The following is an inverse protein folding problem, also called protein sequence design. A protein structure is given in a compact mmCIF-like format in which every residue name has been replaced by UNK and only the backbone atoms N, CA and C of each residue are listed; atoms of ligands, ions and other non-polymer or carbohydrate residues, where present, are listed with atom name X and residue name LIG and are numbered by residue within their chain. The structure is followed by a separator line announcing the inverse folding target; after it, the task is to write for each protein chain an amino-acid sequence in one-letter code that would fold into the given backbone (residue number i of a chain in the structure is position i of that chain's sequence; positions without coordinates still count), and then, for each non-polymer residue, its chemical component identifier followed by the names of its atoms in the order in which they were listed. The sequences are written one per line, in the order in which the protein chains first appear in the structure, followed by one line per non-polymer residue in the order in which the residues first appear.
data_IF_427519066038
#
_entry.id   IF_427519066038
#
_cell.length_a   1.000
_cell.length_b   1.000
_cell.length_c   1.000
_cell.angle_alpha   90.00
_cell.angle_beta   90.00
_cell.angle_gamma   90.00
#
_symmetry.space_group_name_H-M   'P 1'
#
loop_
_entity.id
_entity.type
_entity.pdbx_description
1 polymer ?
#
# COMPACT_ATOMS: atom_id res chain seq x y z
N UNK A 1 21.93 54.80 -21.76
CA UNK A 1 22.93 54.79 -20.62
C UNK A 1 23.26 53.70 -20.00
N UNK A 2 24.80 53.86 -20.44
CA UNK A 2 25.68 52.70 -20.27
C UNK A 2 26.21 52.86 -18.56
N UNK A 3 26.36 51.22 -18.57
CA UNK A 3 26.77 50.57 -17.02
C UNK A 3 27.78 49.79 -17.16
N UNK A 4 28.62 49.20 -17.62
CA UNK A 4 29.66 48.76 -17.46
C UNK A 4 30.14 47.14 -16.18
N UNK A 5 30.65 46.70 -16.57
CA UNK A 5 30.79 45.34 -15.97
C UNK A 5 32.14 45.27 -14.55
N UNK A 6 31.72 44.43 -14.30
CA UNK A 6 33.23 43.70 -13.59
C UNK A 6 33.54 42.28 -13.75
N UNK A 7 34.34 41.42 -14.43
CA UNK A 7 35.11 40.30 -14.06
C UNK A 7 35.63 40.38 -12.85
N UNK A 8 35.34 38.64 -12.22
CA UNK A 8 36.16 38.72 -11.06
C UNK A 8 37.16 37.56 -11.38
N UNK A 9 38.10 37.79 -11.27
CA UNK A 9 39.36 36.88 -12.15
C UNK A 9 39.32 35.30 -10.78
N UNK A 10 39.48 34.31 -11.26
CA UNK A 10 39.83 33.27 -10.76
C UNK A 10 40.95 32.82 -10.40
N UNK A 11 41.77 32.91 -9.48
CA UNK A 11 43.12 32.72 -8.73
C UNK A 11 43.37 31.40 -8.89
N UNK A 12 44.20 30.69 -9.85
CA UNK A 12 44.95 29.88 -9.71
C UNK A 12 46.16 29.14 -8.27
N UNK A 13 46.13 28.06 -7.94
CA UNK A 13 46.83 27.40 -6.72
C UNK A 13 47.85 26.39 -7.49
N UNK A 14 49.20 26.37 -7.79
CA UNK A 14 50.06 25.47 -8.51
C UNK A 14 50.12 24.31 -7.86
N UNK A 15 50.10 23.19 -8.26
CA UNK A 15 50.74 21.95 -7.95
C UNK A 15 52.17 21.38 -7.25
N UNK A 16 52.30 21.12 -6.32
CA UNK A 16 53.64 20.90 -5.89
C UNK A 16 53.26 18.60 -5.75
N UNK A 17 54.18 18.51 -6.46
CA UNK A 17 54.46 17.00 -6.52
C UNK A 17 55.43 16.41 -4.84
N UNK A 18 54.87 15.35 -5.06
CA UNK A 18 55.80 14.58 -3.78
C UNK A 18 55.49 12.89 -4.32
N UNK A 19 56.46 12.08 -4.99
CA UNK A 19 56.67 10.74 -4.76
C UNK A 19 57.15 10.21 -3.54
N UNK A 20 56.87 9.09 -2.84
CA UNK A 20 57.82 8.38 -2.09
C UNK A 20 57.08 6.82 -2.85
N UNK A 21 57.65 5.95 -3.14
CA UNK A 21 57.10 4.54 -3.45
C UNK A 21 57.78 3.69 -2.06
N UNK A 22 57.13 2.62 -1.57
CA UNK A 22 57.47 1.78 -1.51
C UNK A 22 56.14 0.47 -1.15
N UNK A 23 57.03 -0.52 -2.14
CA UNK A 23 56.40 -1.83 -2.59
C UNK A 23 56.25 -2.60 -1.39
N UNK A 24 55.10 -3.79 -0.74
CA UNK A 24 55.42 -4.83 0.00
C UNK A 24 54.49 -5.35 -0.47
N UNK A 25 55.02 -6.64 -1.51
CA UNK A 25 54.22 -7.88 -2.14
C UNK A 25 53.88 -8.63 -0.50
N UNK A 26 52.98 -8.70 -0.82
CA UNK A 26 52.35 -10.22 0.08
C UNK A 26 51.09 -10.85 -0.41
N UNK A 27 51.39 -12.36 -1.11
CA UNK A 27 51.00 -13.10 -1.51
C UNK A 27 50.20 -13.67 -0.30
N UNK A 28 48.90 -13.85 -0.19
CA UNK A 28 48.24 -14.93 0.46
C UNK A 28 46.92 -15.66 -0.23
N UNK A 29 47.18 -17.28 -0.47
CA UNK A 29 46.75 -18.58 -1.26
C UNK A 29 45.68 -18.35 -0.49
N UNK A 30 44.72 -18.27 -1.87
CA UNK A 30 43.49 -18.71 -1.61
C UNK A 30 43.33 -19.99 -1.76
N UNK A 31 42.66 -20.51 -0.60
CA UNK A 31 42.22 -21.96 -0.15
C UNK A 31 40.17 -21.57 -0.02
N UNK A 32 39.70 -21.60 -1.45
CA UNK A 32 38.19 -21.79 -0.89
C UNK A 32 37.90 -23.53 -0.42
N UNK A 33 37.46 -22.86 0.95
CA UNK A 33 36.61 -24.12 1.73
C UNK A 33 35.40 -23.61 1.95
N UNK A 34 34.51 -24.24 0.98
CA UNK A 34 33.18 -24.04 1.31
C UNK A 34 32.84 -24.92 2.81
N UNK A 35 32.74 -23.97 3.79
CA UNK A 35 31.97 -24.39 5.09
C UNK A 35 31.39 -23.73 5.64
N UNK A 36 30.10 -24.38 6.04
CA UNK A 36 29.09 -23.92 6.69
C UNK A 36 29.36 -23.87 8.14
N UNK A 37 30.11 -22.76 8.32
CA UNK A 37 30.13 -22.48 9.32
C UNK A 37 29.16 -21.60 10.35
N UNK A 38 28.20 -21.98 11.44
CA UNK A 38 27.64 -21.43 12.69
C UNK A 38 29.01 -20.53 12.90
N UNK A 39 28.08 -18.70 13.46
CA UNK A 39 29.58 -18.39 13.35
C UNK A 39 29.74 -18.70 15.21
N UNK A 40 31.34 -18.68 15.29
CA UNK A 40 32.03 -18.78 16.55
C UNK A 40 30.99 -18.49 17.46
N UNK A 41 30.81 -19.31 19.25
CA UNK A 41 30.40 -18.79 20.12
C UNK A 41 30.77 -16.95 20.72
N UNK A 42 30.12 -15.93 20.12
CA UNK A 42 30.47 -14.80 21.17
C UNK A 42 30.22 -13.46 20.06
N UNK A 43 30.15 -13.50 18.50
CA UNK A 43 30.16 -12.86 17.25
C UNK A 43 28.50 -12.61 17.19
N UNK A 44 28.23 -11.26 17.65
CA UNK A 44 27.10 -10.89 17.42
C UNK A 44 26.78 -10.10 15.94
N UNK A 45 25.64 -10.85 15.48
CA UNK A 45 25.35 -10.50 14.15
C UNK A 45 24.47 -9.21 13.92
N UNK A 46 25.44 -8.31 12.87
CA UNK A 46 24.23 -6.79 13.08
C UNK A 46 23.53 -7.08 12.08
N UNK A 47 22.07 -6.64 12.09
CA UNK A 47 21.37 -6.58 10.80
C UNK A 47 21.09 -4.84 10.41
N UNK A 48 20.47 -4.82 9.32
CA UNK A 48 19.78 -3.08 9.20
C UNK A 48 18.36 -3.39 8.82
N UNK A 49 17.47 -2.72 8.86
CA UNK A 49 16.28 -2.38 8.20
C UNK A 49 15.84 -1.34 7.60
N UNK A 50 15.12 -1.07 7.06
CA UNK A 50 14.42 0.13 6.30
C UNK A 50 12.61 0.40 6.27
N UNK A 51 12.78 1.24 6.81
CA UNK A 51 10.84 1.76 7.46
C UNK A 51 10.91 3.01 7.19
N UNK A 52 9.52 3.17 6.52
CA UNK A 52 8.93 4.89 6.10
C UNK A 52 8.15 5.54 7.67
N UNK A 53 8.35 4.22 8.61
CA UNK A 53 7.65 4.35 10.12
C UNK A 53 8.31 5.38 11.04
N UNK A 54 7.67 6.01 11.89
CA UNK A 54 8.35 6.96 12.85
C UNK A 54 9.62 6.69 13.12
N UNK A 55 10.22 7.82 13.75
CA UNK A 55 11.56 7.16 14.59
C UNK A 55 11.17 6.60 16.46
N UNK A 56 9.95 7.41 16.40
CA UNK A 56 9.09 5.96 18.29
C UNK A 56 9.09 4.93 17.77
N UNK A 57 8.70 4.04 16.79
CA UNK A 57 8.52 3.05 16.49
C UNK A 57 10.08 2.48 15.88
N UNK A 58 10.80 3.06 15.20
CA UNK A 58 12.83 2.24 14.80
C UNK A 58 12.89 2.12 16.43
N UNK A 59 13.11 3.39 17.42
CA UNK A 59 13.70 2.94 18.49
C UNK A 59 12.85 2.07 19.40
N UNK A 60 11.61 1.78 19.38
CA UNK A 60 10.73 0.89 19.96
C UNK A 60 11.47 -0.77 19.59
N UNK A 61 11.49 -0.73 18.10
CA UNK A 61 11.45 -2.09 17.44
C UNK A 61 12.91 -2.97 17.97
N UNK A 62 14.34 -1.32 17.60
CA UNK A 62 15.54 -1.58 18.12
C UNK A 62 15.37 -2.12 19.45
N UNK A 63 14.98 -1.29 20.45
CA UNK A 63 15.20 -1.73 22.00
C UNK A 63 14.77 -2.97 22.14
N UNK A 64 13.29 -3.24 22.35
CA UNK A 64 12.83 -4.66 22.40
C UNK A 64 13.49 -6.03 21.90
N UNK A 65 13.80 -6.09 20.40
CA UNK A 65 14.35 -6.81 19.81
C UNK A 65 15.84 -7.13 20.43
N UNK A 66 16.70 -6.44 20.59
CA UNK A 66 17.92 -6.35 20.88
C UNK A 66 17.98 -6.40 22.40
N UNK A 67 17.23 -6.57 23.49
CA UNK A 67 17.26 -6.95 24.59
C UNK A 67 17.10 -8.33 24.96
N UNK A 68 16.51 -9.13 23.66
CA UNK A 68 15.64 -10.10 24.23
C UNK A 68 16.77 -11.30 23.13
N UNK A 69 17.34 -10.62 22.35
CA UNK A 69 18.23 -11.60 21.31
C UNK A 69 19.89 -10.96 21.53
N UNK A 70 20.38 -11.07 22.50
CA UNK A 70 21.54 -11.25 22.37
C UNK A 70 22.88 -11.83 21.27
N UNK A 71 22.63 -12.26 20.64
CA UNK A 71 23.43 -13.00 19.43
C UNK A 71 23.06 -12.30 18.37
N UNK A 72 22.19 -11.13 18.53
CA UNK A 72 21.82 -10.71 17.09
C UNK A 72 21.74 -8.98 17.10
N UNK A 73 21.63 -8.08 16.40
CA UNK A 73 21.67 -6.79 17.01
C UNK A 73 20.61 -5.74 15.68
N UNK A 74 19.35 -5.64 15.54
CA UNK A 74 19.02 -5.15 14.60
C UNK A 74 19.61 -3.38 15.01
N UNK A 75 19.06 -2.74 13.53
CA UNK A 75 19.47 -1.08 13.52
C UNK A 75 18.39 -0.97 12.07
N UNK A 76 17.33 0.38 12.95
CA UNK A 76 16.61 0.68 12.33
C UNK A 76 16.79 1.69 11.49
N UNK A 77 16.80 2.16 9.93
CA UNK A 77 16.67 3.64 9.31
C UNK A 77 15.39 4.05 8.49
N UNK A 78 15.06 5.29 9.02
CA UNK A 78 13.99 5.92 8.39
C UNK A 78 14.16 6.16 6.92
N UNK A 79 12.99 5.65 6.12
CA UNK A 79 13.12 6.56 4.57
C UNK A 79 11.95 7.02 4.45
N UNK A 80 11.58 8.04 3.87
CA UNK A 80 10.90 9.40 3.93
C UNK A 80 9.73 9.13 3.26
N UNK A 81 9.59 8.07 2.17
CA UNK A 81 8.15 7.93 1.73
C UNK A 81 8.04 6.50 1.07
N UNK A 82 7.05 5.50 1.59
CA UNK A 82 6.55 4.63 1.06
C UNK A 82 6.48 4.35 -0.75
N UNK A 83 6.23 5.23 -1.04
CA UNK A 83 6.16 5.06 -2.43
C UNK A 83 7.28 5.47 -2.99
N UNK A 84 8.16 6.09 -2.62
CA UNK A 84 9.86 6.08 -3.28
C UNK A 84 10.77 4.79 -2.87
N UNK A 85 10.14 3.68 -1.61
CA UNK A 85 10.74 2.84 -1.37
C UNK A 85 11.47 1.62 -2.26
N UNK A 86 10.35 1.46 -3.43
CA UNK A 86 10.71 0.01 -4.31
C UNK A 86 11.88 1.04 -5.18
N UNK A 87 11.62 2.20 -5.47
CA UNK A 87 12.82 2.96 -6.18
C UNK A 87 14.47 2.35 -5.74
N UNK A 88 13.93 3.00 -4.62
CA UNK A 88 15.49 3.06 -4.00
C UNK A 88 15.92 1.80 -3.28
N UNK A 89 15.23 0.91 -3.55
CA UNK A 89 15.29 -0.73 -2.91
C UNK A 89 15.84 -1.31 -4.08
N UNK A 90 15.33 -0.72 -5.54
CA UNK A 90 15.92 -1.44 -6.70
C UNK A 90 17.59 -0.44 -6.78
N UNK A 91 17.79 0.26 -6.62
CA UNK A 91 19.00 1.28 -6.83
C UNK A 91 19.89 0.47 -5.78
N UNK A 92 19.70 0.42 -4.23
CA UNK A 92 20.24 -0.07 -3.77
C UNK A 92 20.55 -1.61 -3.91
N UNK A 93 19.82 -2.70 -4.34
CA UNK A 93 20.03 -3.60 -5.40
C UNK A 93 21.17 -4.08 -6.14
N UNK A 94 20.90 -2.98 -6.89
CA UNK A 94 21.87 -2.86 -7.77
C UNK A 94 23.27 -2.16 -7.22
N UNK A 95 23.36 -1.41 -6.52
CA UNK A 95 24.97 -1.11 -5.80
C UNK A 95 25.08 -1.95 -4.37
N UNK A 96 24.43 -2.91 -3.91
CA UNK A 96 24.89 -3.56 -3.01
C UNK A 96 24.81 -3.01 -1.46
N UNK A 97 23.79 -1.84 -1.64
CA UNK A 97 23.80 -1.56 -0.60
C UNK A 97 22.77 -1.51 0.18
N UNK A 98 21.64 -2.80 -0.48
CA UNK A 98 20.16 -3.07 0.13
C UNK A 98 20.59 -3.23 1.78
N UNK A 99 19.46 -3.03 2.48
CA UNK A 99 19.20 -3.49 3.84
C UNK A 99 19.19 -4.93 4.23
N UNK A 100 19.19 -5.40 5.30
CA UNK A 100 18.62 -6.64 5.60
C UNK A 100 17.36 -7.41 5.57
N UNK A 101 16.55 -5.82 5.71
CA UNK A 101 15.07 -6.46 6.38
C UNK A 101 14.88 -4.94 5.30
N UNK A 102 13.42 -4.90 4.89
CA UNK A 102 12.68 -3.58 4.47
C UNK A 102 11.26 -4.11 5.05
N UNK A 103 10.86 -3.02 6.01
CA UNK A 103 9.70 -2.75 6.94
C UNK A 103 8.60 -2.13 5.87
N UNK A 104 7.49 -2.49 5.69
CA UNK A 104 6.09 -1.54 5.11
C UNK A 104 6.46 -1.70 4.09
N UNK A 105 6.88 -2.46 3.40
CA UNK A 105 7.04 -2.52 2.01
C UNK A 105 5.35 -3.03 1.13
N UNK A 106 4.91 -2.13 -0.25
CA UNK A 106 3.65 -2.75 -0.87
C UNK A 106 4.75 -3.95 -1.27
N UNK A 107 3.53 -4.94 -1.44
CA UNK A 107 3.80 -6.84 -1.80
C UNK A 107 3.61 -6.68 -3.56
N UNK A 108 3.06 -5.47 -4.29
CA UNK A 108 3.08 -5.67 -5.21
C UNK A 108 4.18 -5.41 -6.23
N UNK A 109 5.18 -4.53 -5.21
CA UNK A 109 6.74 -5.05 -5.51
C UNK A 109 7.30 -6.13 -5.48
N UNK A 110 7.24 -6.97 -4.64
CA UNK A 110 7.70 -8.47 -4.93
C UNK A 110 8.22 -9.12 -5.91
N UNK A 111 7.52 -8.67 -6.88
CA UNK A 111 7.54 -9.80 -8.29
C UNK A 111 8.78 -8.86 -8.72
N UNK A 112 8.86 -7.41 -8.93
CA UNK A 112 9.95 -6.95 -9.55
C UNK A 112 11.64 -7.14 -8.75
N UNK A 113 11.23 -6.72 -7.55
CA UNK A 113 12.65 -7.13 -6.35
C UNK A 113 12.68 -8.41 -6.49
N UNK A 114 12.00 -9.80 -6.97
CA UNK A 114 12.46 -10.85 -6.92
C UNK A 114 13.12 -11.48 -8.36
N UNK A 115 12.67 -10.48 -9.30
CA UNK A 115 14.14 -10.57 -10.23
C UNK A 115 15.23 -10.52 -10.43
N UNK A 116 15.46 -9.61 -9.32
CA UNK A 116 17.19 -9.33 -8.63
C UNK A 116 17.51 -10.39 -8.03
N UNK A 117 17.20 -11.83 -7.89
CA UNK A 117 17.51 -12.89 -7.09
C UNK A 117 17.99 -12.91 -6.05
N UNK A 118 17.66 -11.40 -5.11
CA UNK A 118 18.32 -11.10 -3.95
C UNK A 118 17.27 -11.43 -2.32
N UNK A 119 16.12 -11.25 -3.03
CA UNK A 119 14.90 -11.49 -1.98
C UNK A 119 14.77 -13.23 -1.62
N UNK A 120 14.86 -12.97 -0.13
CA UNK A 120 14.57 -14.33 0.51
C UNK A 120 13.61 -15.12 0.60
N UNK A 121 13.15 -16.27 0.21
CA UNK A 121 12.47 -17.09 0.23
C UNK A 121 12.07 -17.11 1.30
N UNK A 122 10.72 -16.99 1.96
CA UNK A 122 10.47 -16.80 3.50
C UNK A 122 9.31 -18.24 4.08
N UNK A 123 8.84 -19.12 2.75
CA UNK A 123 7.91 -20.20 2.99
C UNK A 123 7.99 -20.94 3.99
N UNK A 124 9.35 -21.77 4.15
CA UNK A 124 9.46 -22.36 5.01
C UNK A 124 9.47 -21.88 6.94
N UNK A 125 10.21 -20.71 6.90
CA UNK A 125 10.77 -19.92 8.30
C UNK A 125 9.89 -19.18 8.86
N UNK A 126 8.64 -19.15 7.84
CA UNK A 126 7.53 -18.22 8.37
C UNK A 126 6.36 -19.33 8.30
N UNK A 127 6.31 -20.55 7.60
CA UNK A 127 4.96 -20.82 7.35
C UNK A 127 4.17 -20.93 8.11
N UNK A 128 4.06 -20.47 9.77
CA UNK A 128 3.27 -20.97 11.05
C UNK A 128 2.29 -19.95 10.86
N UNK A 129 3.34 -18.79 10.90
CA UNK A 129 3.11 -17.11 11.34
C UNK A 129 2.22 -16.78 9.45
N UNK A 130 2.07 -17.36 8.50
CA UNK A 130 1.62 -16.95 7.78
C UNK A 130 -0.08 -18.02 7.50
N UNK A 131 0.20 -19.39 7.80
CA UNK A 131 -0.90 -19.79 8.11
C UNK A 131 -1.92 -19.12 9.22
N UNK A 132 -1.42 -18.34 10.01
CA UNK A 132 -2.25 -17.45 11.03
C UNK A 132 -2.93 -16.14 10.81
N UNK A 133 -2.26 -15.28 9.37
CA UNK A 133 -3.36 -14.46 8.82
C UNK A 133 -4.38 -14.86 8.12
N UNK A 134 -5.51 -13.68 8.06
CA UNK A 134 -6.38 -13.52 7.24
C UNK A 134 -6.29 -14.15 5.83
N UNK A 135 -7.16 -15.05 5.18
CA UNK A 135 -7.08 -15.59 4.33
C UNK A 135 -7.17 -14.68 3.14
N UNK A 136 -7.60 -13.57 2.85
CA UNK A 136 -7.25 -12.63 1.63
C UNK A 136 -5.98 -11.58 1.69
N UNK A 137 -4.89 -11.68 3.07
CA UNK A 137 -3.91 -11.20 3.04
C UNK A 137 -2.90 -12.05 2.09
N UNK A 138 -3.05 -13.23 2.56
CA UNK A 138 -2.13 -14.67 2.00
C UNK A 138 -1.76 -14.32 0.76
N UNK A 139 -2.36 -14.33 -0.28
CA UNK A 139 -1.63 -14.03 -1.93
C UNK A 139 -0.78 -13.01 -2.12
N UNK A 140 -0.58 -12.16 -1.59
CA UNK A 140 -0.24 -11.26 -1.74
C UNK A 140 0.91 -11.37 -1.10
N UNK A 141 1.71 -12.26 -0.20
CA UNK A 141 3.29 -12.88 0.10
C UNK A 141 3.42 -13.49 -1.29
N UNK A 142 2.89 -14.26 -2.11
CA UNK A 142 3.46 -14.61 -2.67
C UNK A 142 3.47 -14.02 -4.34
N UNK A 143 4.78 -14.60 -4.69
CA UNK A 143 5.66 -14.85 -5.68
C UNK A 143 6.15 -16.09 -6.89
N UNK A 144 5.33 -16.58 -7.48
CA UNK A 144 6.26 -17.90 -8.52
C UNK A 144 6.16 -19.07 -7.07
N UNK A 145 4.83 -19.37 -6.60
CA UNK A 145 4.85 -20.08 -5.63
C UNK A 145 6.10 -19.53 -4.02
N UNK A 146 6.72 -18.78 -4.38
CA UNK A 146 7.62 -18.55 -3.45
C UNK A 146 7.52 -17.32 -2.16
N UNK A 147 7.11 -17.54 -0.94
CA UNK A 147 6.88 -15.89 -0.16
C UNK A 147 8.06 -15.44 -0.23
N UNK A 148 7.77 -13.88 -0.22
CA UNK A 148 8.86 -13.00 -0.48
C UNK A 148 8.75 -12.05 0.73
N UNK A 149 7.22 -12.14 1.21
CA UNK A 149 6.99 -11.13 2.15
C UNK A 149 6.60 -11.69 3.27
N UNK A 150 6.18 -10.86 4.48
CA UNK A 150 5.31 -11.19 5.85
C UNK A 150 5.03 -9.63 6.12
N UNK A 151 3.58 -10.27 6.15
CA UNK A 151 2.34 -9.05 6.69
C UNK A 151 2.76 -9.23 8.15
N UNK A 152 2.62 -8.29 8.97
CA UNK A 152 2.31 -7.90 10.46
C UNK A 152 1.78 -7.29 11.04
N UNK A 153 0.94 -6.06 10.54
CA UNK A 153 -0.22 -5.65 11.38
C UNK A 153 -0.54 -4.19 10.30
N UNK A 154 -1.19 -3.60 10.75
CA UNK A 154 -1.35 -1.95 9.83
C UNK A 154 -2.04 -2.35 9.31
N UNK A 155 -3.01 -3.23 9.07
CA UNK A 155 -3.60 -3.21 7.41
C UNK A 155 -4.67 -2.14 7.39
N UNK A 156 -4.97 -1.69 5.99
CA UNK A 156 -5.68 -0.93 5.77
C UNK A 156 -6.76 -1.66 5.27
N UNK A 157 -8.21 -1.06 5.15
CA UNK A 157 -9.18 -1.05 4.13
C UNK A 157 -10.17 0.09 4.13
N UNK A 158 -10.94 0.17 3.00
CA UNK A 158 -12.26 0.86 2.74
C UNK A 158 -13.37 0.75 3.23
N UNK A 159 -14.45 1.50 3.96
CA UNK A 159 -15.49 1.42 3.87
C UNK A 159 -16.48 2.87 3.35
N UNK A 160 -17.76 2.64 3.97
CA UNK A 160 -18.59 3.71 3.05
C UNK A 160 -18.83 5.12 4.29
N UNK A 161 -18.25 6.28 4.24
CA UNK A 161 -18.61 7.04 5.41
C UNK A 161 -19.96 7.47 4.71
N UNK A 162 -20.92 8.48 5.67
CA UNK A 162 -21.89 9.25 5.41
C UNK A 162 -22.13 10.32 6.88
N UNK A 163 -22.58 11.27 6.10
CA UNK A 163 -23.20 12.61 6.35
C UNK A 163 -24.34 12.11 7.23
N UNK A 164 -24.53 11.51 8.48
CA UNK A 164 -25.52 11.67 9.54
C UNK A 164 -27.03 12.67 9.45
N UNK A 165 -26.01 14.24 9.54
CA UNK A 165 -27.25 14.86 9.59
C UNK A 165 -28.12 15.47 7.92
N UNK A 166 -26.62 15.08 6.70
CA UNK A 166 -27.38 15.27 5.44
C UNK A 166 -28.80 14.02 5.18
N UNK A 167 -28.13 13.11 5.86
CA UNK A 167 -29.24 11.09 5.85
C UNK A 167 -30.18 11.82 6.34
N UNK A 168 -30.67 12.69 7.40
CA UNK A 168 -31.62 12.76 8.59
C UNK A 168 -32.68 13.97 7.67
N UNK A 169 -31.63 15.00 6.87
CA UNK A 169 -32.14 15.96 6.25
C UNK A 169 -33.07 15.15 4.79
N UNK A 170 -32.05 14.90 4.10
CA UNK A 170 -32.78 13.94 3.09
C UNK A 170 -33.88 12.73 3.01
N UNK A 171 -34.50 12.39 4.59
CA UNK A 171 -35.39 11.63 5.25
C UNK A 171 -34.65 10.06 5.15
N UNK A 172 -33.54 9.78 4.99
CA UNK A 172 -32.94 8.51 4.88
C UNK A 172 -32.50 8.19 6.03
N UNK A 173 -33.36 6.96 6.12
CA UNK A 173 -32.94 5.96 7.31
C UNK A 173 -31.64 5.09 8.02
N UNK A 174 -31.00 5.14 6.96
CA UNK A 174 -29.53 4.64 7.16
C UNK A 174 -28.45 4.71 6.02
N UNK A 175 -27.64 3.97 6.04
CA UNK A 175 -27.13 3.72 4.70
C UNK A 175 -27.24 2.77 4.05
N UNK A 176 -27.08 3.15 2.54
CA UNK A 176 -27.27 1.98 1.99
C UNK A 176 -26.44 1.09 1.58
N UNK A 177 -27.26 -0.24 1.55
CA UNK A 177 -26.93 -1.67 1.33
C UNK A 177 -26.18 -2.42 0.09
N UNK A 178 -26.77 -1.74 -0.57
CA UNK A 178 -26.15 -1.91 -2.42
C UNK A 178 -26.00 -0.69 -2.96
N UNK A 179 -25.09 -0.79 -4.10
CA UNK A 179 -24.67 -0.02 -4.99
C UNK A 179 -26.02 0.91 -5.57
N UNK A 180 -27.25 0.05 -6.10
CA UNK A 180 -28.15 0.82 -6.70
C UNK A 180 -28.85 1.29 -5.55
N UNK A 181 -28.75 0.95 -4.51
CA UNK A 181 -29.68 1.90 -3.15
C UNK A 181 -28.57 3.53 -3.36
N UNK A 182 -27.64 2.73 -3.27
CA UNK A 182 -26.32 4.35 -3.08
C UNK A 182 -26.39 5.57 -4.34
N UNK A 183 -26.77 4.78 -5.23
CA UNK A 183 -26.86 5.73 -6.77
C UNK A 183 -28.49 6.36 -6.32
N UNK A 184 -29.40 5.55 -6.07
CA UNK A 184 -30.40 6.06 -5.64
C UNK A 184 -29.95 7.45 -4.36
N UNK A 185 -30.08 6.98 -3.40
CA UNK A 185 -29.50 7.98 -1.80
C UNK A 185 -28.33 9.03 -2.17
N UNK A 186 -27.47 8.71 -3.31
CA UNK A 186 -26.64 10.15 -3.71
C UNK A 186 -27.50 11.00 -4.62
N UNK A 187 -28.21 10.66 -5.09
CA UNK A 187 -29.55 11.69 -5.76
C UNK A 187 -29.95 12.40 -4.97
N UNK A 188 -30.24 11.95 -4.11
CA UNK A 188 -31.94 12.24 -3.28
C UNK A 188 -30.21 13.34 -2.02
N UNK A 189 -29.32 12.96 -1.87
CA UNK A 189 -28.23 13.55 -1.07
C UNK A 189 -27.81 15.31 -2.25
N UNK A 190 -28.01 14.81 -3.00
CA UNK A 190 -27.54 16.13 -4.50
C UNK A 190 -27.81 17.25 -4.26
N UNK A 191 -27.60 18.29 -4.11
CA UNK A 191 -27.92 19.55 -4.18
C UNK A 191 -26.77 20.63 -5.46
N UNK A 192 -26.71 20.67 -6.60
CA UNK A 192 -26.02 20.54 -7.09
C UNK A 192 -26.06 22.73 -7.89
N UNK A 193 -26.91 23.04 -7.24
CA UNK A 193 -27.08 24.64 -7.46
C UNK A 193 -26.66 24.97 -6.11
N UNK A 194 -26.09 23.89 -5.10
CA UNK A 194 -25.59 24.64 -3.65
C UNK A 194 -24.20 24.01 -3.56
N UNK A 195 -23.69 23.58 -4.76
CA UNK A 195 -22.43 22.20 -4.70
C UNK A 195 -22.32 21.85 -3.58
N UNK A 196 -23.29 20.95 -3.83
CA UNK A 196 -23.33 19.54 -2.52
C UNK A 196 -23.77 18.62 -3.64
N UNK A 197 -22.79 17.18 -3.30
CA UNK A 197 -22.94 16.12 -3.54
C UNK A 197 -23.11 14.67 -3.19
N UNK A 198 -23.83 14.00 -3.41
CA UNK A 198 -24.28 13.05 -3.07
C UNK A 198 -23.40 11.95 -2.26
N UNK A 199 -22.14 12.04 -3.45
CA UNK A 199 -20.83 11.33 -3.19
C UNK A 199 -19.99 11.57 -3.72
N UNK A 200 -18.64 11.56 -2.93
CA UNK A 200 -17.30 11.82 -3.99
C UNK A 200 -16.62 10.45 -4.68
N UNK A 201 -16.42 11.05 -5.96
CA UNK A 201 -15.64 9.64 -7.16
C UNK A 201 -14.21 9.99 -7.13
N UNK A 202 -13.59 9.29 -6.99
CA UNK A 202 -12.04 9.73 -7.31
C UNK A 202 -11.73 10.55 -8.54
N UNK A 203 -11.20 11.11 -8.67
CA UNK A 203 -10.35 11.95 -9.65
C UNK A 203 -8.54 12.30 -9.90
N UNK A 204 -8.06 12.04 -11.44
CA UNK A 204 -7.23 11.85 -11.41
C UNK A 204 -6.66 10.83 -12.61
N UNK A 205 -5.10 10.50 -12.30
CA UNK A 205 -4.18 9.16 -12.92
C UNK A 205 -3.53 8.71 -11.95
N UNK A 206 -3.50 8.61 -10.48
CA UNK A 206 -3.21 8.24 -9.90
C UNK A 206 -3.83 7.05 -9.53
N UNK A 207 -3.22 5.52 -8.74
CA UNK A 207 -2.92 4.17 -8.30
C UNK A 207 -4.44 4.12 -7.37
N UNK A 208 -4.73 5.34 -6.47
CA UNK A 208 -5.80 5.16 -5.87
C UNK A 208 -7.26 5.38 -6.54
N UNK A 209 -7.32 5.71 -8.11
CA UNK A 209 -8.83 5.83 -8.45
C UNK A 209 -9.15 4.14 -8.81
N UNK A 210 -7.75 3.32 -9.68
CA UNK A 210 -7.58 1.64 -9.84
C UNK A 210 -8.34 0.96 -8.16
N UNK A 211 -7.42 1.62 -7.41
CA UNK A 211 -7.72 1.22 -6.32
C UNK A 211 -8.52 0.94 -5.13
N UNK A 212 -9.74 2.43 -5.56
CA UNK A 212 -11.42 1.92 -4.68
C UNK A 212 -11.84 1.30 -6.23
N UNK A 213 -12.18 1.68 -7.06
CA UNK A 213 -12.92 1.25 -8.09
C UNK A 213 -12.57 -0.47 -8.23
N UNK A 214 -10.98 -1.09 -7.94
CA UNK A 214 -11.11 -2.52 -8.04
C UNK A 214 -12.32 -3.11 -6.87
N UNK A 215 -12.63 -2.85 -5.85
CA UNK A 215 -13.36 -3.09 -5.03
C UNK A 215 -15.07 -2.84 -5.49
N UNK A 216 -15.48 -2.19 -6.45
CA UNK A 216 -16.67 -2.46 -6.67
C UNK A 216 -16.64 -3.17 -7.82
N UNK A 217 -15.44 -3.35 -8.71
CA UNK A 217 -15.08 -4.79 -9.89
C UNK A 217 -15.44 -6.06 -8.98
N UNK A 218 -15.02 -6.46 -7.86
CA UNK A 218 -14.87 -7.25 -7.36
C UNK A 218 -16.64 -7.33 -6.70
N UNK A 219 -16.97 -6.70 -5.85
CA UNK A 219 -18.54 -6.67 -5.60
C UNK A 219 -19.34 -7.14 -6.76
N UNK A 220 -19.18 -6.42 -7.79
CA UNK A 220 -19.72 -7.05 -8.85
C UNK A 220 -19.51 -8.34 -9.90
N UNK A 221 -18.67 -8.93 -8.86
CA UNK A 221 -18.01 -10.33 -9.35
C UNK A 221 -17.08 -10.64 -10.62
N UNK A 222 -16.38 -9.51 -10.90
CA UNK A 222 -15.95 -9.30 -11.85
C UNK A 222 -14.00 -9.76 -11.07
N UNK A 223 -12.82 -9.91 -11.60
CA UNK A 223 -11.46 -9.84 -11.40
C UNK A 223 -10.92 -9.05 -12.49
N UNK A 224 -9.59 -8.72 -11.66
CA UNK A 224 -8.30 -7.47 -12.37
C UNK A 224 -8.11 -8.86 -13.30
N UNK A 225 -7.20 -9.68 -12.89
CA UNK A 225 -6.19 -10.66 -13.76
C UNK A 225 -7.03 -12.00 -13.67
N UNK A 226 -7.25 -12.66 -14.55
CA UNK A 226 -7.16 -13.91 -15.24
C UNK A 226 -6.67 -14.72 -13.65
N UNK A 227 -7.26 -16.09 -13.14
CA UNK A 227 -6.75 -16.97 -12.44
C UNK A 227 -5.27 -17.46 -12.51
N UNK A 228 -4.66 -17.30 -13.44
CA UNK A 228 -3.58 -17.59 -13.79
C UNK A 228 -2.25 -15.95 -13.20
N UNK A 229 -2.86 -15.11 -13.65
CA UNK A 229 -2.00 -13.97 -13.40
C UNK A 229 -1.27 -13.33 -14.59
N UNK A 230 -2.02 -14.16 -16.03
CA UNK A 230 -1.07 -13.66 -17.09
C UNK A 230 -1.79 -13.00 -18.24
N UNK A 231 -2.95 -12.63 -17.79
CA UNK A 231 -4.10 -11.79 -18.50
C UNK A 231 -4.67 -11.01 -17.66
N UNK A 232 -5.02 -9.49 -18.32
CA UNK A 232 -5.87 -8.59 -18.16
C UNK A 232 -7.34 -9.16 -17.68
N UNK A 233 -8.67 -8.89 -16.84
CA UNK A 233 -9.50 -9.85 -17.25
C UNK A 233 -11.11 -8.50 -16.66
N UNK A 234 -10.65 -7.23 -15.94
CA UNK A 234 -11.44 -5.98 -15.87
C UNK A 234 -12.05 -5.74 -16.57
N UNK A 235 -12.27 -6.20 -17.96
CA UNK A 235 -12.36 -5.38 -19.14
C UNK A 235 -13.80 -6.47 -19.37
N UNK A 236 -14.52 -7.31 -18.27
CA UNK A 236 -15.32 -7.91 -18.12
C UNK A 236 -16.70 -7.30 -18.04
N UNK A 237 -17.75 -8.22 -18.24
CA UNK A 237 -19.11 -7.30 -18.19
C UNK A 237 -19.68 -6.55 -16.75
N UNK A 238 -18.87 -7.36 -15.83
CA UNK A 238 -18.77 -6.29 -14.38
C UNK A 238 -18.28 -5.65 -14.55
N UNK A 239 -16.70 -5.43 -14.67
CA UNK A 239 -16.12 -4.37 -14.84
C UNK A 239 -16.74 -2.96 -15.54
N UNK A 240 -17.41 -3.09 -17.09
CA UNK A 240 -18.33 -2.35 -17.07
C UNK A 240 -19.43 -1.83 -16.90
N UNK A 241 -19.83 -2.69 -15.86
CA UNK A 241 -20.80 -2.07 -15.25
C UNK A 241 -20.42 -1.52 -14.20
N UNK A 242 -19.10 -2.17 -13.55
CA UNK A 242 -18.60 -1.08 -12.32
C UNK A 242 -18.30 0.16 -12.77
N UNK A 243 -17.61 0.74 -13.74
CA UNK A 243 -17.61 1.99 -14.66
C UNK A 243 -18.63 2.46 -14.80
N UNK A 244 -19.86 1.81 -15.41
CA UNK A 244 -20.80 2.75 -15.71
C UNK A 244 -21.37 3.15 -14.53
N UNK A 245 -21.71 2.80 -13.57
CA UNK A 245 -22.11 3.28 -11.87
C UNK A 245 -21.11 4.30 -11.90
N UNK A 246 -19.90 4.41 -11.82
CA UNK A 246 -18.96 6.04 -11.06
C UNK A 246 -19.70 6.83 -12.30
N UNK A 247 -19.43 6.52 -13.97
CA UNK A 247 -20.22 7.29 -14.80
C UNK A 247 -21.30 8.17 -14.81
N UNK A 248 -22.34 7.40 -14.50
CA UNK A 248 -23.25 7.91 -14.20
C UNK A 248 -23.87 8.87 -13.12
N UNK A 249 -23.04 8.29 -11.88
CA UNK A 249 -22.98 9.29 -10.68
C UNK A 249 -22.30 10.75 -11.13
N UNK A 250 -21.63 10.54 -11.79
CA UNK A 250 -20.97 11.92 -12.43
C UNK A 250 -21.39 12.52 -13.17
N UNK A 251 -21.80 11.86 -14.13
CA UNK A 251 -22.03 12.73 -15.91
C UNK A 251 -24.27 12.66 -16.06
N UNK A 252 -24.57 11.65 -15.59
CA UNK A 252 -25.91 11.30 -15.82
C UNK A 252 -27.08 12.06 -14.76
N UNK A 253 -26.36 11.55 -13.65
CA UNK A 253 -27.07 11.86 -12.38
C UNK A 253 -26.51 12.85 -11.80
N UNK A 254 -25.34 13.55 -12.40
CA UNK A 254 -24.50 14.48 -11.11
C UNK A 254 -24.56 14.61 -10.04
N UNK A 255 -24.21 13.47 -9.07
CA UNK A 255 -24.06 13.26 -7.35
C UNK A 255 -22.97 12.98 -7.11
N UNK A 256 -21.75 13.35 -7.92
CA UNK A 256 -20.38 13.34 -7.70
C UNK A 256 -19.90 14.53 -8.26
N UNK A 257 -18.90 15.17 -7.65
CA UNK A 257 -18.64 15.96 -8.75
C UNK A 257 -17.27 15.92 -9.31
N UNK A 258 -17.06 16.61 -10.58
CA UNK A 258 -16.48 16.46 -11.90
C UNK A 258 -15.19 16.95 -11.75
N UNK A 259 -14.84 17.43 -10.34
CA UNK A 259 -13.13 17.75 -10.48
C UNK A 259 -12.70 16.95 -8.77
N UNK A 260 -11.19 16.60 -8.39
CA UNK A 260 -10.68 16.45 -7.52
C UNK A 260 -10.53 17.62 -6.78
N UNK A 261 -11.11 17.04 -4.97
CA UNK A 261 -10.36 17.81 -4.05
C UNK A 261 -9.05 17.52 -3.32
N UNK A 262 -8.47 17.04 -3.98
CA UNK A 262 -7.20 16.60 -3.36
C UNK A 262 -6.53 17.91 -2.88
N UNK A 263 -5.76 17.51 -1.68
CA UNK A 263 -5.16 18.55 -1.03
C UNK A 263 -4.18 18.06 -0.46
N UNK A 264 -2.84 18.84 -0.41
CA UNK A 264 -1.19 18.52 0.04
C UNK A 264 -1.27 17.80 1.55
N UNK A 265 -0.96 17.01 1.35
CA UNK A 265 -1.19 16.32 2.92
C UNK A 265 -2.38 15.16 3.33
N UNK A 266 -3.54 15.02 2.51
CA UNK A 266 -5.04 14.80 2.69
C UNK A 266 -4.94 13.45 1.60
N UNK A 267 -5.57 12.84 1.03
CA UNK A 267 -6.09 11.78 0.76
C UNK A 267 -7.28 12.43 -0.58
N UNK A 268 -7.75 12.15 -1.52
CA UNK A 268 -8.50 12.34 -2.27
C UNK A 268 -9.75 12.08 -2.03
N UNK A 269 -10.49 13.47 -2.06
CA UNK A 269 -11.52 12.95 -1.55
C UNK A 269 -12.04 13.47 -0.08
N UNK A 270 -10.80 13.27 0.69
CA UNK A 270 -11.27 13.46 1.91
C UNK A 270 -11.66 14.93 2.35
N UNK A 271 -10.64 16.04 1.89
CA UNK A 271 -11.21 17.58 2.04
C UNK A 271 -12.55 17.79 1.95
N UNK A 272 -13.35 17.33 1.04
CA UNK A 272 -14.62 16.83 -0.03
C UNK A 272 -15.77 16.93 1.41
N UNK A 273 -15.61 15.81 1.85
CA UNK A 273 -16.46 15.17 3.13
C UNK A 273 -16.13 15.91 4.40
N UNK A 274 -14.72 16.03 4.60
CA UNK A 274 -14.47 16.92 5.83
C UNK A 274 -15.19 18.63 6.01
N UNK A 275 -15.39 19.23 4.18
CA UNK A 275 -15.54 20.24 4.64
C UNK A 275 -17.33 20.57 4.08
N UNK A 276 -17.93 19.35 4.41
CA UNK A 276 -19.32 19.29 3.78
C UNK A 276 -19.88 19.74 2.40
N UNK A 277 -19.05 19.15 1.74
CA UNK A 277 -18.78 19.26 0.00
C UNK A 277 -20.10 18.03 -0.68
N UNK A 278 -19.69 16.88 0.11
CA UNK A 278 -20.12 15.66 -0.30
C UNK A 278 -21.13 15.11 1.07
N UNK A 279 -21.75 14.31 0.78
CA UNK A 279 -22.47 13.24 1.74
C UNK A 279 -22.56 12.16 1.85
N UNK A 280 -21.62 11.46 1.10
CA UNK A 280 -21.06 10.53 1.20
C UNK A 280 -19.48 9.59 0.47
N UNK A 281 -18.51 9.11 1.17
CA UNK A 281 -17.00 9.16 0.66
C UNK A 281 -16.84 7.64 0.97
N UNK A 282 -16.38 7.07 -0.09
CA UNK A 282 -15.39 5.53 0.19
C UNK A 282 -13.85 5.96 0.58
N UNK A 283 -13.43 5.38 2.28
CA UNK A 283 -12.63 5.81 2.18
C UNK A 283 -11.80 5.46 3.69
N UNK A 284 -10.54 4.82 3.65
CA UNK A 284 -9.85 4.11 4.56
C UNK A 284 -10.19 4.62 6.10
N UNK A 285 -9.67 3.54 7.11
CA UNK A 285 -9.08 4.64 8.46
C UNK A 285 -8.88 5.28 8.37
N UNK A 286 -7.34 5.86 7.60
CA UNK A 286 -6.69 7.38 7.64
C UNK A 286 -7.45 8.18 7.31
N UNK A 287 -8.66 8.51 7.08
CA UNK A 287 -9.24 9.81 7.20
C UNK A 287 -10.04 9.84 8.30
N UNK A 288 -10.32 8.94 8.99
CA UNK A 288 -10.97 9.11 10.63
C UNK A 288 -10.23 10.56 10.97
N UNK A 289 -9.45 10.80 11.18
CA UNK A 289 -8.75 11.70 12.05
C UNK A 289 -8.64 13.15 11.29
N UNK A 290 -8.93 13.42 10.23
CA UNK A 290 -9.50 14.54 9.68
C UNK A 290 -11.22 15.06 9.56
N UNK A 291 -11.99 13.81 9.68
CA UNK A 291 -13.22 14.13 9.67
C UNK A 291 -13.33 13.63 11.31
N UNK A 292 -12.20 13.97 12.23
CA UNK A 292 -12.79 14.01 13.44
C UNK A 292 -12.14 15.88 13.91
N UNK A 293 -10.99 15.76 13.30
CA UNK A 293 -10.84 17.22 13.65
C UNK A 293 -11.95 18.62 12.77
N UNK A 294 -12.33 17.85 11.86
CA UNK A 294 -13.59 18.96 10.98
C UNK A 294 -14.68 18.65 11.96
N UNK A 295 -14.79 17.90 12.92
CA UNK A 295 -16.13 17.54 13.77
C UNK A 295 -17.51 16.89 12.50
N UNK A 296 -17.24 16.24 11.69
CA UNK A 296 -18.27 16.15 10.82
C UNK A 296 -19.02 15.05 11.72
N UNK A 297 -20.60 14.92 11.54
CA UNK A 297 -21.13 13.91 12.05
C UNK A 297 -21.73 12.82 11.02
N UNK A 298 -20.29 12.03 10.96
CA UNK A 298 -20.44 10.88 10.15
C UNK A 298 -20.96 9.73 11.07
N UNK A 299 -21.46 8.55 10.45
CA UNK A 299 -21.74 7.16 10.60
C UNK A 299 -20.66 6.27 9.42
N UNK A 300 -20.26 5.00 9.58
CA UNK A 300 -19.92 4.06 9.16
C UNK A 300 -20.39 2.92 8.69
N UNK A 301 -20.21 2.20 7.04
CA UNK A 301 -21.17 1.13 7.02
C UNK A 301 -20.04 0.27 6.17
N UNK A 302 -20.33 -0.69 5.75
CA UNK A 302 -19.61 -1.67 4.60
C UNK A 302 -19.98 -0.78 3.30
N UNK A 303 -18.91 -1.18 2.65
CA UNK A 303 -19.11 -0.70 1.01
C UNK A 303 -20.11 -1.62 0.45
N UNK A 304 -21.01 -0.92 0.09
CA UNK A 304 -22.32 -1.89 -0.43
C UNK A 304 -22.18 -2.56 -1.05
N UNK A 305 -22.87 -3.80 -1.27
CA UNK A 305 -22.92 -4.90 -2.08
C UNK A 305 -23.21 -4.49 -3.73
N UNK A 306 -22.46 -5.05 -4.30
CA UNK A 306 -22.43 -4.89 -6.03
C UNK A 306 -23.53 -6.31 -6.20
N UNK A 307 -23.57 -6.28 -7.59
CA UNK A 307 -24.53 -7.35 -8.25
C UNK A 307 -24.23 -8.76 -8.43
N UNK A 308 -23.15 -9.14 -7.60
CA UNK A 308 -23.03 -10.22 -6.85
C UNK A 308 -23.33 -10.65 -5.84
N UNK A 309 -24.15 -9.48 -5.59
CA UNK A 309 -24.98 -9.74 -3.59
C UNK A 309 -23.40 -9.60 -2.76
N UNK A 310 -22.47 -9.41 -3.09
CA UNK A 310 -21.37 -9.07 -2.07
C UNK A 310 -20.51 -7.92 -2.00
N UNK A 311 -20.22 -7.45 -0.99
CA UNK A 311 -19.58 -6.43 -0.43
C UNK A 311 -18.19 -6.85 -0.71
N UNK A 312 -16.93 -5.93 -1.22
CA UNK A 312 -15.90 -5.69 -1.00
C UNK A 312 -14.73 -4.69 -0.89
N UNK A 313 -13.89 -4.79 -1.08
CA UNK A 313 -13.23 -3.66 -0.54
C UNK A 313 -11.37 -4.08 -0.70
N UNK A 314 -10.78 -3.18 -1.30
CA UNK A 314 -9.16 -3.43 -1.33
C UNK A 314 -8.75 -3.32 0.11
N UNK A 315 -7.79 -4.36 0.39
CA UNK A 315 -6.68 -4.09 1.39
C UNK A 315 -5.25 -3.69 0.99
N UNK A 316 -4.91 -2.81 1.80
CA UNK A 316 -3.65 -1.97 2.21
C UNK A 316 -2.74 -2.83 3.04
N UNK A 317 -1.59 -3.54 2.13
CA UNK A 317 -0.62 -3.88 3.67
C UNK A 317 0.71 -3.32 3.14
N UNK A 318 1.63 -3.10 4.61
CA UNK A 318 2.56 -3.25 4.97
C UNK A 318 3.51 -4.82 4.63
N UNK A 319 4.48 -5.17 3.98
CA UNK A 319 4.92 -6.41 4.16
C UNK A 319 6.30 -6.87 5.12
N UNK A 320 7.02 -7.03 5.50
CA UNK A 320 8.63 -7.45 5.92
C UNK A 320 9.06 -8.24 4.88
N UNK A 321 10.26 -7.60 4.20
CA UNK A 321 11.02 -8.62 2.98
C UNK A 321 12.21 -8.85 3.41
N UNK A 322 13.07 -10.19 3.06
CA UNK A 322 14.52 -10.17 4.00
C UNK A 322 15.65 -9.74 2.62
N UNK A 323 16.57 -9.39 2.33
CA UNK A 323 17.33 -9.40 1.15
C UNK A 323 18.61 -9.97 1.48
N UNK A 324 19.13 -10.34 0.30
CA UNK A 324 20.29 -11.95 0.70
C UNK A 324 21.56 -11.65 1.00
N UNK A 325 22.00 -11.57 1.89
CA UNK A 325 23.59 -11.28 2.61
C UNK A 325 24.25 -12.48 2.95
N UNK A 326 23.97 -14.12 2.45
CA UNK A 326 24.49 -14.71 3.02
C UNK A 326 23.72 -15.51 4.29
N UNK A 327 23.68 -16.86 4.32
CA UNK A 327 23.16 -17.66 5.55
C UNK A 327 23.22 -16.95 6.86
N UNK A 328 24.62 -16.76 7.25
CA UNK A 328 24.31 -16.06 8.89
C UNK A 328 23.33 -14.84 8.52
N UNK A 329 23.58 -13.83 8.40
CA UNK A 329 23.20 -12.53 8.14
C UNK A 329 21.38 -12.98 7.60
N UNK A 330 21.31 -13.85 6.70
CA UNK A 330 19.71 -14.70 6.27
C UNK A 330 19.23 -15.33 7.57
N UNK A 331 19.89 -15.48 8.08
CA UNK A 331 18.98 -16.24 9.46
C UNK A 331 19.37 -15.48 10.59
N UNK A 332 19.70 -14.55 11.05
CA UNK A 332 19.61 -13.67 11.61
C UNK A 332 18.50 -12.49 11.54
N UNK A 333 18.13 -12.28 10.06
CA UNK A 333 17.12 -11.75 9.47
C UNK A 333 15.98 -12.04 9.69
N UNK A 334 15.58 -13.50 9.27
CA UNK A 334 14.40 -14.15 9.44
C UNK A 334 14.39 -14.26 11.12
N UNK A 335 15.11 -14.33 12.25
CA UNK A 335 14.62 -14.40 13.15
C UNK A 335 14.02 -12.99 13.48
N UNK A 336 14.73 -11.65 13.39
CA UNK A 336 13.40 -10.52 13.46
C UNK A 336 12.66 -10.86 12.69
N UNK A 337 12.20 -11.19 11.80
CA UNK A 337 11.00 -11.34 10.78
C UNK A 337 10.02 -11.70 11.79
N UNK A 338 10.12 -12.87 12.14
CA UNK A 338 9.52 -14.09 13.06
C UNK A 338 9.40 -13.04 14.00
N UNK A 339 10.02 -12.53 14.82
CA UNK A 339 10.03 -11.64 16.19
C UNK A 339 8.48 -10.65 15.80
N UNK A 340 8.89 -10.13 14.88
CA UNK A 340 7.77 -9.21 14.32
C UNK A 340 6.64 -9.72 13.90
N UNK A 341 6.51 -10.64 13.36
CA UNK A 341 5.06 -11.47 13.11
C UNK A 341 4.55 -12.21 14.33
N UNK A 342 5.10 -12.35 15.40
CA UNK A 342 4.29 -12.38 16.75
C UNK A 342 3.32 -11.49 17.16
N UNK A 343 2.01 -12.07 17.43
CA UNK A 343 1.02 -11.20 18.09
C UNK A 343 1.25 -9.86 18.59
N UNK A 344 1.59 -9.88 19.93
CA UNK A 344 2.20 -8.75 20.34
C UNK A 344 2.95 -7.80 19.72
N UNK A 345 3.77 -7.92 18.85
CA UNK A 345 4.70 -7.05 17.79
C UNK A 345 3.49 -6.71 16.43
N UNK A 346 3.40 -7.43 16.15
CA UNK A 346 1.58 -7.02 15.04
C UNK A 346 0.90 -6.64 15.45
N UNK A 347 0.23 -6.20 16.57
CA UNK A 347 -0.95 -5.83 17.69
C UNK A 347 -0.43 -4.07 17.84
N UNK A 348 1.18 -3.95 18.39
CA UNK A 348 2.07 -2.86 18.70
C UNK A 348 1.87 -1.73 17.15
N UNK A 349 2.44 -2.69 15.71
CA UNK A 349 2.49 -1.99 14.56
C UNK A 349 1.14 -1.59 14.29
N UNK A 350 -0.07 -2.36 14.49
CA UNK A 350 -1.54 -2.11 14.50
C UNK A 350 -1.92 -0.68 14.60
N UNK A 351 -1.83 -0.52 16.22
CA UNK A 351 -1.91 0.23 17.35
C UNK A 351 -1.03 1.85 16.45
N UNK A 352 0.25 1.55 16.20
CA UNK A 352 1.26 2.65 15.60
C UNK A 352 0.87 3.74 14.24
N UNK A 353 -0.36 2.69 13.76
CA UNK A 353 -0.54 3.08 12.52
C UNK A 353 -2.12 3.35 12.13
N UNK A 354 -2.56 3.41 13.29
CA UNK A 354 -3.99 3.21 13.25
C UNK A 354 -4.92 2.74 11.85
N UNK A 355 -4.12 1.19 11.84
CA UNK A 355 -4.84 -0.06 11.48
C UNK A 355 -5.30 -0.89 11.38
N UNK A 356 -5.30 -1.56 11.08
CA UNK A 356 -6.23 -3.14 11.73
C UNK A 356 -5.25 -4.51 11.56
N UNK A 357 -5.47 -5.24 12.59
CA UNK A 357 -4.37 -6.20 12.57
C UNK A 357 -4.76 -7.35 11.06
N UNK A 358 -3.02 -7.92 10.85
CA UNK A 358 -3.09 -8.76 9.80
C UNK A 358 -3.70 -10.46 10.11
N UNK A 359 -4.19 -10.46 11.52
CA UNK A 359 -4.25 -12.14 11.99
C UNK A 359 -5.34 -12.26 13.48
N UNK A 360 -5.95 -12.58 13.11
CA UNK A 360 -6.86 -13.19 14.30
C UNK A 360 -6.67 -13.31 15.69
N UNK A 361 -5.27 -13.45 15.96
CA UNK A 361 -4.48 -13.42 17.17
C UNK A 361 -4.20 -12.25 17.75
N UNK A 362 -3.86 -11.11 16.73
CA UNK A 362 -3.58 -9.71 16.93
C UNK A 362 -4.68 -9.25 18.04
N UNK A 363 -6.08 -9.73 17.92
CA UNK A 363 -7.13 -9.29 18.44
C UNK A 363 -7.50 -9.82 19.92
N UNK A 364 -6.77 -10.01 19.99
CA UNK A 364 -6.27 -10.30 21.78
C UNK A 364 -5.63 -9.53 22.70
N UNK A 365 -4.75 -8.79 21.88
CA UNK A 365 -3.57 -7.96 22.65
C UNK A 365 -4.17 -6.87 22.99
N UNK A 366 -3.36 -6.08 24.00
CA UNK A 366 -4.07 -5.23 24.93
C UNK A 366 -3.83 -4.29 24.02
N UNK A 367 -3.54 -3.35 22.70
CA UNK A 367 -3.03 -2.38 21.83
C UNK A 367 -4.16 -2.25 20.95
N UNK A 368 -4.61 -3.52 20.56
CA UNK A 368 -5.88 -3.84 19.54
C UNK A 368 -7.18 -3.47 20.25
N UNK A 369 -7.36 -4.30 21.44
CA UNK A 369 -8.94 -4.34 22.47
C UNK A 369 -8.54 -3.05 22.38
N UNK A 370 -7.80 -2.28 22.98
CA UNK A 370 -7.96 -0.38 23.32
C UNK A 370 -8.45 0.57 22.04
N UNK A 371 -7.80 -0.10 20.82
CA UNK A 371 -8.25 0.70 19.53
C UNK A 371 -9.82 0.44 18.71
N UNK A 372 -10.14 -0.61 19.38
CA UNK A 372 -11.35 -0.97 19.32
C UNK A 372 -12.10 -0.60 19.90
N UNK A 373 -12.18 -0.42 21.41
CA UNK A 373 -12.94 0.02 22.36
C UNK A 373 -12.82 1.31 22.34
N UNK A 374 -12.02 2.53 21.69
CA UNK A 374 -11.93 3.96 21.97
C UNK A 374 -12.04 4.41 20.34
N UNK A 375 -12.40 3.59 19.67
CA UNK A 375 -12.74 4.08 18.38
C UNK A 375 -14.52 3.07 17.87
N UNK A 376 -15.79 4.22 17.78
CA UNK A 376 -16.81 3.41 17.24
C UNK A 376 -16.57 2.99 15.92
N UNK A 377 -15.77 3.19 14.52
CA UNK A 377 -15.45 3.08 13.84
C UNK A 377 -15.26 1.23 13.33
N UNK A 378 -14.20 0.92 14.28
CA UNK A 378 -13.42 -0.04 14.34
C UNK A 378 -13.79 -1.37 13.97
N UNK A 379 -15.13 -1.72 14.36
CA UNK A 379 -15.43 -2.74 14.10
C UNK A 379 -16.35 -3.33 13.19
N UNK A 380 -16.68 -1.97 12.35
CA UNK A 380 -16.90 -2.00 10.99
C UNK A 380 -16.09 -2.36 9.97
N UNK A 381 -14.70 -1.15 10.50
CA UNK A 381 -13.85 -1.90 9.04
C UNK A 381 -13.04 -3.44 9.28
N UNK A 382 -12.82 -3.83 10.78
CA UNK A 382 -13.01 -5.11 11.46
C UNK A 382 -13.67 -6.26 10.59
N UNK A 383 -14.90 -5.80 10.01
CA UNK A 383 -15.86 -6.90 9.46
C UNK A 383 -15.60 -6.78 8.06
N UNK A 384 -15.51 -5.67 7.21
CA UNK A 384 -14.59 -4.94 6.37
C UNK A 384 -13.51 -5.91 5.71
N UNK A 385 -13.08 -6.38 6.50
CA UNK A 385 -11.50 -7.01 6.13
C UNK A 385 -11.62 -8.52 5.73
N UNK A 386 -12.86 -8.80 5.62
CA UNK A 386 -12.94 -10.08 5.51
C UNK A 386 -13.84 -10.27 4.10
N UNK A 387 -13.88 -9.94 3.71
CA UNK A 387 -13.98 -9.37 1.92
C UNK A 387 -13.28 -8.46 0.93
N UNK A 388 -12.18 -8.49 1.48
CA UNK A 388 -11.29 -7.84 1.35
C UNK A 388 -10.07 -8.75 0.12
N UNK A 389 -9.70 -7.93 -1.08
CA UNK A 389 -8.82 -8.32 -1.79
C UNK A 389 -7.42 -7.70 -1.27
N UNK A 390 -6.42 -8.59 -2.02
CA UNK A 390 -4.81 -7.31 -2.09
C UNK A 390 -4.59 -7.17 -3.55
N UNK A 391 -3.86 -6.18 -3.75
CA UNK A 391 -3.44 -6.04 -4.96
C UNK A 391 -3.14 -7.25 -5.58
N UNK A 392 -3.05 -7.27 -7.20
CA UNK A 392 -2.13 -8.44 -7.74
C UNK A 392 -0.61 -8.35 -7.44
N UNK A 393 -0.35 -9.80 -7.41
CA UNK A 393 1.17 -9.50 -6.93
C UNK A 393 2.20 -10.15 -8.56
N UNK A 394 1.58 -9.24 -9.85
CA UNK A 394 2.08 -9.46 -10.78
C UNK A 394 3.56 -8.19 -11.28
N UNK A 395 4.33 -8.43 -11.66
CA UNK A 395 5.71 -7.22 -12.01
C UNK A 395 4.82 -5.78 -12.59
N UNK A 396 4.08 -5.76 -13.90
CA UNK A 396 3.32 -5.08 -14.30
C UNK A 396 2.15 -4.28 -13.20
N UNK A 397 1.81 -4.96 -12.21
CA UNK A 397 0.97 -4.33 -11.62
C UNK A 397 0.64 -2.70 -11.84
N UNK A 398 1.76 -2.26 -11.47
CA UNK A 398 1.92 -0.60 -11.40
C UNK A 398 1.71 -0.21 -12.70
N UNK A 399 2.22 -0.36 -13.40
CA UNK A 399 1.75 -0.20 -14.88
C UNK A 399 0.38 -0.24 -15.10
N UNK A 400 -0.34 -1.64 -15.40
CA UNK A 400 -1.97 -1.69 -15.13
C UNK A 400 -2.82 -0.85 -14.30
N UNK A 401 -2.31 -0.49 -12.99
CA UNK A 401 -3.16 0.50 -12.63
C UNK A 401 -3.26 1.62 -12.83
N UNK A 402 -1.65 2.16 -13.61
CA UNK A 402 -1.94 3.57 -13.85
C UNK A 402 -2.36 3.97 -15.02
N UNK A 403 -2.41 2.89 -16.18
CA UNK A 403 -2.82 3.50 -17.29
C UNK A 403 -4.82 2.69 -16.91
N UNK A 404 -5.05 1.90 -16.11
CA UNK A 404 -6.05 2.02 -16.15
C UNK A 404 -7.10 3.11 -15.06
N UNK A 405 -5.65 3.57 -14.41
CA UNK A 405 -6.86 4.85 -13.89
C UNK A 405 -6.70 6.13 -14.74
N UNK A 406 -5.85 6.16 -15.56
CA UNK A 406 -6.15 7.21 -16.72
C UNK A 406 -7.38 6.79 -17.76
N UNK A 407 -7.52 5.42 -17.81
CA UNK A 407 -8.72 5.23 -18.40
C UNK A 407 -9.97 4.88 -17.51
N UNK A 408 -10.08 5.06 -16.70
CA UNK A 408 -11.39 5.60 -15.82
C UNK A 408 -11.44 6.84 -16.05
N UNK A 409 -10.69 7.90 -15.52
CA UNK A 409 -10.42 8.95 -15.72
C UNK A 409 -10.73 9.90 -16.68
N UNK A 410 -10.83 9.38 -18.27
CA UNK A 410 -11.53 9.58 -19.07
C UNK A 410 -12.44 9.07 -19.71
N UNK A 411 -12.87 8.22 -18.94
CA UNK A 411 -14.59 7.84 -18.91
C UNK A 411 -15.27 8.76 -18.33
N UNK A 412 -14.73 9.12 -17.07
CA UNK A 412 -15.25 9.85 -16.25
C UNK A 412 -15.62 10.99 -16.99
N UNK A 413 -14.69 11.90 -17.63
CA UNK A 413 -14.66 12.75 -18.50
C UNK A 413 -15.59 12.83 -19.55
N UNK A 414 -16.29 12.26 -19.72
CA UNK A 414 -16.90 11.41 -21.34
C UNK A 414 -16.21 11.21 -22.40
N UNK A 415 -15.00 11.49 -22.57
CA UNK A 415 -14.55 11.58 -23.54
C UNK A 415 -14.47 9.75 -24.27
N UNK A 416 -14.67 8.81 -23.22
CA UNK A 416 -14.69 7.15 -24.21
C UNK A 416 -15.68 6.80 -23.32
N UNK A 417 -16.24 5.88 -23.82
CA UNK A 417 -17.38 4.95 -23.32
C UNK A 417 -16.62 3.70 -21.79
N UNK A 418 -17.46 3.80 -20.79
CA UNK A 418 -17.01 2.71 -19.92
C UNK A 418 -16.17 1.54 -20.53
N UNK A 419 -16.55 0.85 -21.65
CA UNK A 419 -16.05 -0.61 -22.40
C UNK A 419 -15.03 0.08 -23.09
N UNK A 420 -15.00 1.33 -23.74
CA UNK A 420 -13.91 1.52 -24.68
C UNK A 420 -12.74 1.54 -23.64
N UNK A 421 -13.23 2.46 -22.10
CA UNK A 421 -11.63 3.04 -21.55
C UNK A 421 -11.61 1.39 -21.20
N UNK A 422 -12.18 0.66 -20.17
CA UNK A 422 -11.68 -0.64 -19.94
C UNK A 422 -10.96 -1.28 -21.13
N UNK A 423 -11.34 -1.87 -22.41
CA UNK A 423 -10.53 -2.45 -23.48
C UNK A 423 -9.58 -1.95 -24.03
N UNK A 424 -8.90 -0.47 -23.74
CA UNK A 424 -7.58 0.38 -23.87
C UNK A 424 -6.98 -0.04 -22.81
N UNK A 425 -7.49 0.57 -21.45
CA UNK A 425 -6.39 -0.33 -20.72
C UNK A 425 -6.08 -1.73 -20.50
N UNK A 426 -6.96 -2.54 -20.66
CA UNK A 426 -6.69 -4.24 -20.77
C UNK A 426 -6.10 -4.45 -21.70
N UNK A 427 -5.67 -3.85 -22.84
CA UNK A 427 -5.00 -3.67 -24.51
C UNK A 427 -3.06 -3.65 -23.48
N UNK A 428 -3.34 -2.54 -23.24
CA UNK A 428 -1.87 -1.79 -22.27
C UNK A 428 -1.51 -2.68 -21.32
N UNK A 429 -2.20 -3.16 -20.16
CA UNK A 429 -2.06 -4.22 -19.59
C UNK A 429 -1.55 -5.34 -19.51
N UNK A 430 -2.19 -5.79 -20.76
CA UNK A 430 -1.71 -8.02 -21.72
C UNK A 430 -0.54 -7.20 -22.25
N UNK A 431 -0.20 -5.78 -22.90
CA UNK A 431 1.26 -5.61 -23.00
C UNK A 431 2.44 -5.49 -21.96
N UNK A 432 2.11 -4.19 -20.50
CA UNK A 432 2.87 -4.40 -19.78
C UNK A 432 3.24 -6.24 -19.05
N UNK A 433 2.34 -7.30 -18.99
CA UNK A 433 2.42 -8.30 -18.70
C UNK A 433 3.12 -9.20 -19.79
N UNK A 434 3.41 -8.76 -21.16
CA UNK A 434 4.15 -9.85 -22.14
C UNK A 434 5.30 -9.41 -22.10
N UNK A 435 5.47 -8.10 -21.59
CA UNK A 435 6.97 -7.90 -21.88
C UNK A 435 7.77 -8.01 -20.50
N UNK A 436 7.38 -8.42 -19.79
CA UNK A 436 7.92 -8.24 -18.29
C UNK A 436 8.05 -7.19 -17.84
N UNK A 437 8.16 -6.38 -18.58
CA UNK A 437 8.39 -4.95 -17.49
C UNK A 437 7.43 -4.01 -16.75
N UNK A 438 7.79 -4.37 -15.11
CA UNK A 438 7.19 -3.09 -14.79
C UNK A 438 7.98 -1.58 -15.01
N UNK A 439 7.85 -1.33 -15.84
CA UNK A 439 8.48 -0.08 -16.08
C UNK A 439 8.54 0.77 -15.06
#
# INVERSE_FOLDING_TARGET
MRIHGRAAQVARVPRRQAMIASAALIALAATACSSSANPPAGKTVTITYWTSSSQAQINYLDSHFNATHSGIKVSGQYIASADDTTAKEVSAIKTGTEPNVVIGQDPSALPLLAQSGKVVNLSQPLASATAGLYPGIRPALFYKGQQLGMALGGVGDYVLFYNKKDFAKAGLSGPPATWTQLESDAVKLSGPAKHHYGIYIPWGTAEWISYEWEGLLWANGGQFLNPAGTKVAFDSPAGVQALTTWVNLVRKDHAAPTTSFAQAGSYDGAPAFASDAVSMIIDGQWAVSEFNTAKVDYGVAPVPAGTSGHSATNIGIGVASVFDHGTTANNAAITFVQWLAQPAQGAYLTAESSGLPSAPAQLNETAVKHEAATQPTYQVFANQLKTGHTRPTVPAYTAISLDLATEINDALTGSVTPAQALAKAATEGNQAISSGTGS
#
